data_IF_152188680802
#
_entry.id   IF_152188680802
#
_cell.length_a   1.000
_cell.length_b   1.000
_cell.length_c   1.000
_cell.angle_alpha   90.00
_cell.angle_beta   90.00
_cell.angle_gamma   90.00
#
_symmetry.space_group_name_H-M   'P 1'
#
loop_
_entity.id
_entity.type
_entity.pdbx_description
1 polymer ?
#
# COMPACT_ATOMS: atom_id res chain seq x y z
N UNK A 1 25.10 -14.17 7.03
CA UNK A 1 23.83 -12.71 7.63
C UNK A 1 23.40 -12.16 6.29
N UNK A 2 22.59 -12.65 5.71
CA UNK A 2 22.08 -11.98 4.20
C UNK A 2 21.68 -10.71 4.66
N UNK A 3 21.49 -9.93 3.42
CA UNK A 3 21.45 -8.60 3.18
C UNK A 3 19.76 -8.59 4.29
N UNK A 4 18.83 -9.64 3.74
CA UNK A 4 17.54 -9.35 4.65
C UNK A 4 17.72 -8.91 6.31
N UNK A 5 18.59 -10.38 6.95
CA UNK A 5 18.79 -10.09 8.29
C UNK A 5 19.62 -9.31 9.01
N UNK A 6 20.53 -8.43 7.73
CA UNK A 6 20.96 -7.22 8.47
C UNK A 6 19.52 -6.38 8.83
N UNK A 7 18.92 -6.05 7.74
CA UNK A 7 18.25 -5.14 7.93
C UNK A 7 16.82 -5.62 9.06
N UNK A 8 16.73 -6.73 8.98
CA UNK A 8 16.03 -6.55 9.99
C UNK A 8 16.22 -6.74 11.30
N UNK A 9 17.60 -7.33 11.29
CA UNK A 9 18.11 -6.91 12.85
C UNK A 9 18.22 -5.77 13.27
N UNK A 10 18.55 -4.71 12.38
CA UNK A 10 19.00 -3.12 12.11
C UNK A 10 17.62 -2.95 12.92
N UNK A 11 16.28 -2.95 12.40
CA UNK A 11 15.02 -2.42 12.55
C UNK A 11 14.70 -2.75 13.89
N UNK A 12 15.35 -3.98 14.16
CA UNK A 12 14.64 -4.59 15.32
C UNK A 12 15.48 -4.33 16.29
N UNK A 13 16.47 -3.70 16.34
CA UNK A 13 17.21 -2.56 17.18
C UNK A 13 16.60 -1.52 17.68
N UNK A 14 15.75 -1.02 16.58
CA UNK A 14 15.10 0.32 16.92
C UNK A 14 13.90 0.20 17.84
N UNK A 15 13.85 0.39 19.47
CA UNK A 15 13.13 -0.13 20.05
C UNK A 15 11.38 1.11 20.09
N UNK A 16 10.69 0.92 19.15
CA UNK A 16 9.98 1.48 18.97
C UNK A 16 8.85 1.74 19.91
N UNK A 17 8.56 2.83 20.70
CA UNK A 17 7.31 2.75 22.08
C UNK A 17 6.77 3.88 22.18
N UNK A 18 6.64 4.66 21.02
CA UNK A 18 5.75 5.81 21.01
C UNK A 18 5.27 6.19 19.24
N UNK A 19 4.57 7.37 19.03
CA UNK A 19 4.73 7.27 17.77
C UNK A 19 5.68 8.65 17.00
N UNK A 20 6.18 9.19 18.03
CA UNK A 20 7.46 9.88 17.59
C UNK A 20 8.65 9.39 17.26
N UNK A 21 9.02 7.99 17.78
CA UNK A 21 9.84 6.93 17.66
C UNK A 21 9.82 6.62 16.25
N UNK A 22 8.67 6.22 15.50
CA UNK A 22 8.00 5.55 14.33
C UNK A 22 7.94 6.70 13.39
N UNK A 23 7.80 8.28 13.84
CA UNK A 23 8.09 9.24 12.97
C UNK A 23 9.36 9.47 13.24
N UNK A 24 10.46 9.57 13.26
CA UNK A 24 11.96 9.21 13.12
C UNK A 24 12.49 8.36 12.19
N UNK A 25 12.14 7.22 12.31
CA UNK A 25 12.59 5.89 11.77
C UNK A 25 11.88 6.06 10.16
N UNK A 26 10.85 6.53 9.98
CA UNK A 26 9.91 6.57 8.69
C UNK A 26 10.17 7.91 7.92
N UNK A 27 11.05 9.20 8.78
CA UNK A 27 10.88 10.27 8.24
C UNK A 27 11.24 10.53 6.70
N UNK A 28 12.12 9.58 6.37
CA UNK A 28 12.76 9.55 5.17
C UNK A 28 11.85 8.60 3.98
N UNK A 29 11.18 7.67 4.39
CA UNK A 29 10.56 6.68 3.72
C UNK A 29 9.46 6.77 3.33
N UNK A 30 8.35 7.59 4.54
CA UNK A 30 7.02 8.05 3.93
C UNK A 30 6.55 9.09 3.10
N UNK A 31 7.98 10.19 2.42
CA UNK A 31 7.63 10.77 1.76
C UNK A 31 8.11 10.03 0.36
N UNK A 32 9.06 9.64 0.45
CA UNK A 32 10.01 8.45 -0.57
C UNK A 32 8.63 7.47 -1.24
N UNK A 33 7.83 6.36 0.02
CA UNK A 33 6.86 5.98 -0.43
C UNK A 33 5.76 6.31 -0.91
N UNK A 34 5.33 7.73 -0.49
CA UNK A 34 3.81 8.53 -1.26
C UNK A 34 4.68 8.96 -2.54
N UNK A 35 5.73 8.96 -2.71
CA UNK A 35 6.44 9.62 -3.98
C UNK A 35 6.26 8.22 -5.02
N UNK A 36 6.68 7.13 -4.91
CA UNK A 36 6.77 6.11 -5.96
C UNK A 36 5.22 5.64 -5.98
N UNK A 37 4.62 5.68 -4.80
CA UNK A 37 3.00 5.06 -4.85
C UNK A 37 2.24 6.00 -5.90
N UNK A 38 2.10 7.04 -5.67
CA UNK A 38 1.72 8.05 -6.64
C UNK A 38 2.30 7.85 -8.15
N UNK A 39 3.90 7.43 -8.54
CA UNK A 39 4.05 7.05 -9.66
C UNK A 39 3.48 5.93 -10.44
N UNK A 40 3.67 4.75 -9.82
CA UNK A 40 3.10 3.95 -10.09
C UNK A 40 1.39 3.87 -10.66
N UNK A 41 0.78 5.06 -10.10
CA UNK A 41 -0.33 5.21 -10.54
C UNK A 41 -0.67 6.35 -11.35
N UNK A 42 0.68 6.36 -11.99
CA UNK A 42 0.66 6.99 -13.46
C UNK A 42 0.29 8.44 -13.16
N UNK A 43 0.94 9.42 -11.95
CA UNK A 43 0.97 10.66 -11.53
C UNK A 43 1.82 11.45 -11.84
N UNK A 44 2.03 12.24 -12.10
CA UNK A 44 3.26 13.39 -12.51
C UNK A 44 3.85 14.33 -11.35
N UNK A 45 4.14 14.04 -10.29
CA UNK A 45 4.97 14.53 -9.32
C UNK A 45 6.30 14.62 -9.33
N UNK A 46 7.34 15.60 -8.80
CA UNK A 46 8.93 15.10 -8.76
C UNK A 46 9.14 14.73 -6.90
N UNK A 47 9.88 13.85 -7.01
CA UNK A 47 10.21 13.98 -5.29
C UNK A 47 10.34 15.04 -4.36
N UNK A 48 10.78 16.05 -5.34
CA UNK A 48 11.61 17.11 -4.26
C UNK A 48 9.85 18.00 -4.02
N UNK A 49 8.76 18.03 -4.40
CA UNK A 49 7.54 18.71 -4.58
C UNK A 49 7.03 17.31 -3.17
N UNK A 50 7.42 16.02 -3.50
CA UNK A 50 6.63 15.43 -2.49
C UNK A 50 7.23 15.80 -1.18
N UNK A 51 8.54 15.93 -1.04
CA UNK A 51 9.51 15.85 0.65
C UNK A 51 9.15 17.07 1.21
N UNK A 52 8.69 18.60 0.07
CA UNK A 52 8.23 19.79 0.93
C UNK A 52 7.15 19.48 1.32
N UNK A 53 6.22 18.86 0.41
CA UNK A 53 4.53 18.50 1.12
C UNK A 53 5.27 18.16 2.55
N UNK A 54 5.86 17.07 2.69
CA UNK A 54 5.97 16.04 4.09
C UNK A 54 6.22 16.97 5.07
N UNK A 55 6.94 17.74 4.80
CA UNK A 55 7.91 18.34 5.70
C UNK A 55 7.40 19.98 6.21
N UNK A 56 6.55 20.37 5.00
CA UNK A 56 6.03 21.73 4.77
C UNK A 56 4.08 22.03 4.76
N UNK A 57 3.72 20.85 5.06
CA UNK A 57 2.01 20.99 4.65
C UNK A 57 2.10 21.92 3.10
N UNK A 58 2.75 22.27 2.48
CA UNK A 58 2.64 22.96 1.57
C UNK A 58 3.56 22.51 -0.12
N UNK A 59 2.95 22.72 -1.28
CA UNK A 59 4.01 22.77 -2.57
C UNK A 59 4.30 24.35 -2.78
N UNK A 60 5.74 24.68 -2.67
CA UNK A 60 5.84 25.90 -3.69
C UNK A 60 5.99 25.27 -4.97
N UNK A 61 5.05 27.07 -5.92
CA UNK A 61 4.99 27.03 -7.53
C UNK A 61 4.66 25.70 -8.19
N UNK A 62 3.52 25.11 -7.39
CA UNK A 62 2.54 23.98 -8.09
C UNK A 62 2.27 24.34 -9.40
N UNK A 63 2.33 23.35 -10.69
CA UNK A 63 1.88 23.95 -11.96
C UNK A 63 1.21 22.64 -12.88
N UNK A 64 0.61 21.97 -11.62
CA UNK A 64 0.31 20.46 -11.92
C UNK A 64 -1.05 20.19 -11.78
N UNK A 65 -1.82 18.88 -12.19
CA UNK A 65 -3.16 18.65 -11.63
C UNK A 65 -3.86 19.11 -10.33
N UNK A 66 -4.24 19.80 -9.89
CA UNK A 66 -4.70 20.07 -8.72
C UNK A 66 -5.25 18.26 -7.53
N UNK A 67 -5.48 17.22 -8.21
CA UNK A 67 -6.00 16.45 -7.97
C UNK A 67 -4.81 15.44 -7.38
N UNK A 68 -3.29 15.27 -7.90
CA UNK A 68 -2.12 15.04 -7.46
C UNK A 68 -1.95 15.37 -5.67
N UNK A 69 -2.34 17.15 -5.88
CA UNK A 69 -2.22 17.22 -4.05
C UNK A 69 -3.09 16.74 -3.14
N UNK A 70 -4.17 16.53 -3.58
CA UNK A 70 -5.45 16.09 -3.34
C UNK A 70 -4.96 14.77 -2.24
N UNK A 71 -4.62 13.74 -3.44
CA UNK A 71 -3.66 12.38 -3.19
C UNK A 71 -2.22 12.69 -2.35
N UNK A 72 -1.66 13.16 -2.67
CA UNK A 72 -0.16 13.85 -1.64
C UNK A 72 -1.07 14.10 -0.33
N UNK A 73 -1.89 14.82 0.03
CA UNK A 73 -2.63 14.99 1.23
C UNK A 73 -2.82 13.69 1.92
N UNK A 74 -3.75 12.99 1.07
CA UNK A 74 -4.53 12.14 1.53
C UNK A 74 -3.43 10.67 2.02
N UNK A 75 -2.17 10.85 1.10
CA UNK A 75 -1.48 9.54 1.50
C UNK A 75 -0.71 10.35 2.62
N UNK A 76 -0.35 11.39 3.02
CA UNK A 76 0.45 11.94 4.33
C UNK A 76 -0.92 11.57 5.63
N UNK A 77 -2.15 11.82 5.22
CA UNK A 77 -2.97 11.93 6.50
C UNK A 77 -3.28 10.33 6.32
N UNK A 78 -3.18 9.46 5.59
CA UNK A 78 -3.09 7.98 5.51
C UNK A 78 -2.00 7.74 6.82
N UNK A 79 -0.93 7.76 6.43
CA UNK A 79 0.52 7.71 7.46
C UNK A 79 0.02 8.28 8.73
N UNK A 80 -0.67 9.68 8.87
CA UNK A 80 -0.91 10.22 10.40
C UNK A 80 -1.86 9.33 11.42
N UNK A 81 -3.08 8.96 10.73
CA UNK A 81 -4.16 7.97 10.67
C UNK A 81 -3.72 6.62 11.14
N UNK A 82 -2.75 6.24 10.85
CA UNK A 82 -2.18 4.66 10.86
C UNK A 82 -1.06 4.24 12.02
N UNK A 83 0.12 5.39 12.08
CA UNK A 83 0.48 5.42 12.79
C UNK A 83 0.67 4.67 14.50
N UNK A 84 -0.49 5.38 15.26
CA UNK A 84 -0.82 5.12 16.48
C UNK A 84 -1.49 3.52 16.57
N UNK A 85 -2.27 2.70 15.24
CA UNK A 85 -2.95 1.72 14.95
C UNK A 85 -1.61 0.73 15.17
N UNK A 86 -0.60 1.08 14.23
CA UNK A 86 0.49 -0.03 14.16
C UNK A 86 1.08 0.07 15.53
N UNK A 87 1.52 1.15 16.21
CA UNK A 87 2.09 0.52 17.97
C UNK A 87 0.76 -0.01 19.02
N UNK A 88 0.04 0.19 18.41
CA UNK A 88 -1.79 -0.31 19.72
C UNK A 88 -1.35 -1.66 19.09
N UNK A 89 -0.55 -2.54 17.52
CA UNK A 89 -1.18 -3.31 16.49
C UNK A 89 -2.81 -3.80 16.23
N UNK A 90 -3.40 -3.03 16.03
CA UNK A 90 -4.37 -3.40 15.68
C UNK A 90 -4.50 -4.42 14.62
N UNK A 91 -5.48 -5.14 15.02
CA UNK A 91 -5.92 -6.32 13.60
C UNK A 91 -6.27 -5.75 12.25
N UNK A 92 -5.63 -6.21 11.09
CA UNK A 92 -5.97 -5.70 10.23
C UNK A 92 -7.14 -6.49 9.68
N UNK A 93 -8.13 -5.79 9.74
CA UNK A 93 -9.91 -6.46 9.56
C UNK A 93 -10.24 -5.31 8.51
N UNK A 94 -11.37 -6.28 7.75
CA UNK A 94 -12.73 -5.27 6.85
C UNK A 94 -12.98 -3.97 7.15
N UNK A 95 -12.99 -3.54 8.32
CA UNK A 95 -13.31 -2.21 8.72
C UNK A 95 -12.20 -1.25 8.41
N UNK A 96 -11.28 -2.00 9.04
CA UNK A 96 -9.63 -1.05 8.81
C UNK A 96 -9.25 -0.70 7.26
N UNK A 97 -9.68 -2.04 6.64
CA UNK A 97 -9.35 -1.60 4.95
C UNK A 97 -9.92 -0.99 4.38
N UNK A 98 -11.53 -0.79 4.89
CA UNK A 98 -12.59 0.16 4.35
C UNK A 98 -11.82 1.48 4.82
N UNK A 99 -11.91 1.87 5.82
CA UNK A 99 -11.28 3.28 6.37
C UNK A 99 -9.73 3.78 5.54
N UNK A 100 -8.78 2.93 5.37
CA UNK A 100 -7.66 2.80 4.57
C UNK A 100 -8.10 3.51 3.34
N UNK A 101 -8.58 2.34 2.70
CA UNK A 101 -9.63 2.86 0.95
C UNK A 101 -10.10 4.43 1.10
N UNK A 102 -11.22 4.69 2.27
CA UNK A 102 -11.72 6.26 2.42
C UNK A 102 -10.98 7.13 2.59
N UNK A 103 -9.84 6.68 3.51
CA UNK A 103 -9.26 8.24 3.71
C UNK A 103 -7.95 8.24 2.66
N UNK A 104 -7.54 7.70 1.65
CA UNK A 104 -6.18 7.28 0.88
C UNK A 104 -7.09 7.67 -0.86
N UNK A 105 -8.49 7.76 -0.57
CA UNK A 105 -8.75 8.02 -2.09
C UNK A 105 -10.22 9.12 -1.73
N UNK A 106 -10.36 9.98 -0.51
CA UNK A 106 -10.90 10.96 0.01
C UNK A 106 -10.86 11.63 -1.19
N UNK A 107 -11.95 12.67 -2.15
CA UNK A 107 -11.95 13.51 -2.94
C UNK A 107 -11.21 13.04 -4.40
N UNK A 108 -10.68 11.77 -4.15
CA UNK A 108 -10.71 11.40 -5.68
C UNK A 108 -11.32 10.39 -6.55
N UNK A 109 -12.71 10.21 -6.22
CA UNK A 109 -13.77 9.76 -6.84
C UNK A 109 -14.63 10.90 -7.57
N UNK A 110 -14.16 12.15 -7.93
CA UNK A 110 -14.63 12.95 -8.52
C UNK A 110 -15.70 12.94 -9.99
N UNK A 111 -14.97 11.90 -10.77
CA UNK A 111 -15.41 11.79 -12.18
C UNK A 111 -16.71 11.67 -11.93
N UNK A 112 -17.52 11.88 -12.57
CA UNK A 112 -18.83 11.21 -13.22
C UNK A 112 -19.45 10.52 -13.13
N UNK A 113 -18.48 9.55 -13.67
CA UNK A 113 -18.97 8.09 -13.38
C UNK A 113 -18.84 7.16 -12.28
N UNK A 114 -17.94 7.51 -11.54
CA UNK A 114 -18.05 7.23 -9.92
C UNK A 114 -19.24 7.35 -9.30
N UNK A 115 -19.51 8.82 -9.11
CA UNK A 115 -20.64 9.51 -8.78
C UNK A 115 -22.02 9.22 -9.51
N UNK A 116 -22.33 8.79 -10.53
CA UNK A 116 -23.33 7.99 -11.56
C UNK A 116 -23.78 6.83 -11.04
N UNK A 117 -23.00 5.89 -10.80
CA UNK A 117 -22.62 4.66 -10.37
C UNK A 117 -22.64 4.38 -8.76
N UNK A 118 -22.71 5.37 -7.95
CA UNK A 118 -23.10 5.12 -5.97
C UNK A 118 -21.71 4.93 -5.99
N UNK A 119 -20.79 4.76 -6.93
CA UNK A 119 -19.38 4.31 -5.69
C UNK A 119 -18.63 5.34 -5.19
N UNK A 120 -17.98 5.08 -3.60
CA UNK A 120 -17.40 6.18 -2.54
C UNK A 120 -16.56 5.57 -2.29
N UNK A 121 -15.25 6.45 -1.88
CA UNK A 121 -13.93 5.91 -1.29
C UNK A 121 -14.52 5.42 0.19
N UNK A 122 -14.30 4.37 0.70
CA UNK A 122 -14.30 2.94 1.70
C UNK A 122 -15.35 2.25 1.92
N UNK A 123 -15.98 2.53 0.48
CA UNK A 123 -17.04 1.20 -0.24
C UNK A 123 -16.73 0.47 -0.96
N UNK A 124 -16.93 -0.57 -0.78
CA UNK A 124 -17.12 -1.85 -1.65
C UNK A 124 -17.57 -1.42 -2.96
N UNK A 125 -17.12 -2.03 -4.38
CA UNK A 125 -17.43 -1.97 -5.49
C UNK A 125 -18.67 -2.48 -5.60
N UNK A 126 -19.66 -1.76 -5.97
CA UNK A 126 -21.09 -1.86 -6.57
C UNK A 126 -21.22 -2.40 -7.75
N UNK A 127 -20.28 -2.35 -8.90
CA UNK A 127 -20.16 -2.81 -10.41
C UNK A 127 -19.56 -4.09 -10.38
N UNK A 128 -19.30 -4.90 -11.12
CA UNK A 128 -18.51 -5.56 -11.89
C UNK A 128 -17.85 -4.82 -13.38
N UNK A 129 -16.34 -4.61 -13.08
CA UNK A 129 -15.76 -3.78 -13.72
C UNK A 129 -15.16 -4.92 -14.80
N UNK A 130 -15.10 -4.66 -16.22
CA UNK A 130 -14.73 -5.22 -17.20
C UNK A 130 -13.65 -4.73 -18.18
N UNK A 131 -12.48 -5.65 -18.11
CA UNK A 131 -11.69 -4.95 -19.39
C UNK A 131 -12.36 -5.72 -20.70
N UNK A 132 -11.86 -4.98 -21.84
CA UNK A 132 -12.68 -5.39 -23.19
C UNK A 132 -11.93 -7.19 -22.81
N UNK A 133 -11.15 -7.88 -22.40
CA UNK A 133 -10.73 -9.05 -22.54
C UNK A 133 -11.82 -9.76 -20.94
N UNK A 134 -11.47 -9.03 -19.94
CA UNK A 134 -11.85 -9.98 -19.20
C UNK A 134 -12.51 -9.34 -17.82
N UNK A 135 -13.11 -10.20 -16.71
CA UNK A 135 -13.83 -9.19 -15.90
C UNK A 135 -12.55 -9.11 -14.92
N UNK A 136 -12.30 -7.89 -13.94
CA UNK A 136 -11.52 -7.23 -13.36
C UNK A 136 -12.11 -7.81 -11.26
N UNK A 137 -11.19 -8.29 -11.11
CA UNK A 137 -11.48 -8.90 -9.56
C UNK A 137 -12.77 -9.75 -9.49
N UNK A 138 -13.01 -10.10 -8.22
CA UNK A 138 -14.24 -11.01 -7.91
C UNK A 138 -15.26 -9.58 -8.11
N UNK A 139 -16.29 -10.52 -7.87
CA UNK A 139 -17.77 -10.33 -8.55
C UNK A 139 -17.90 -8.80 -7.42
N UNK A 140 -19.09 -8.13 -7.07
CA UNK A 140 -19.77 -6.97 -6.75
C UNK A 140 -20.33 -7.64 -5.68
N UNK A 141 -20.86 -8.94 -6.19
CA UNK A 141 -22.17 -9.76 -5.24
C UNK A 141 -20.56 -10.26 -4.01
N UNK A 142 -19.43 -11.06 -4.37
CA UNK A 142 -18.80 -11.74 -3.60
C UNK A 142 -17.52 -11.38 -3.04
N UNK A 143 -17.21 -10.33 -3.46
CA UNK A 143 -16.32 -9.02 -3.22
C UNK A 143 -15.93 -9.02 -1.51
N UNK A 144 -16.77 -8.66 -1.00
CA UNK A 144 -16.86 -8.88 0.34
C UNK A 144 -16.08 -9.63 1.16
N UNK A 145 -17.05 -11.21 0.86
CA UNK A 145 -16.70 -12.59 1.95
C UNK A 145 -15.49 -12.94 1.37
N UNK A 146 -15.44 -12.87 0.20
CA UNK A 146 -13.77 -12.76 -0.65
C UNK A 146 -12.74 -12.16 0.39
N UNK A 147 -13.09 -11.11 0.67
CA UNK A 147 -12.25 -9.56 1.34
C UNK A 147 -11.82 -10.18 3.20
N UNK A 148 -13.23 -10.49 3.40
CA UNK A 148 -13.09 -11.15 5.18
C UNK A 148 -12.39 -12.35 5.27
N UNK A 149 -12.13 -13.20 4.54
CA UNK A 149 -12.08 -14.40 3.92
C UNK A 149 -10.02 -14.21 4.07
N UNK A 150 -9.23 -13.62 3.07
CA UNK A 150 -8.38 -12.43 3.38
C UNK A 150 -7.84 -12.17 4.15
N UNK A 151 -8.84 -11.11 4.92
CA UNK A 151 -8.73 -10.89 6.59
C UNK A 151 -8.09 -11.81 7.61
N UNK A 152 -8.89 -13.17 7.60
CA UNK A 152 -8.72 -14.30 8.40
C UNK A 152 -7.80 -14.65 8.39
N UNK A 153 -7.06 -14.75 7.11
CA UNK A 153 -5.90 -15.30 6.88
C UNK A 153 -4.61 -14.71 7.28
N UNK A 154 -5.13 -13.45 6.70
CA UNK A 154 -4.00 -12.52 6.80
C UNK A 154 -3.55 -12.26 8.57
N UNK A 155 -4.59 -12.10 9.24
CA UNK A 155 -4.86 -12.07 10.78
C UNK A 155 -4.23 -13.47 11.56
N UNK A 156 -4.65 -14.17 10.70
CA UNK A 156 -3.90 -15.98 11.59
C UNK A 156 -2.90 -16.27 11.18
N UNK A 157 -1.92 -15.58 10.44
CA UNK A 157 -0.55 -15.66 10.14
C UNK A 157 0.26 -15.87 10.84
N UNK A 158 0.50 -17.13 11.38
CA UNK A 158 1.81 -16.97 12.92
C UNK A 158 3.26 -17.71 11.79
N UNK A 159 3.14 -17.96 10.95
CA UNK A 159 4.58 -18.31 9.97
C UNK A 159 5.38 -17.12 10.18
N UNK A 160 6.82 -17.42 10.26
CA UNK A 160 8.26 -16.47 9.90
C UNK A 160 8.51 -16.07 8.61
N UNK A 161 8.18 -16.12 7.63
CA UNK A 161 8.60 -15.94 6.07
C UNK A 161 7.06 -14.62 6.19
N UNK A 162 7.92 -13.48 6.61
CA UNK A 162 6.56 -12.03 6.81
C UNK A 162 6.84 -11.48 5.19
N UNK A 163 8.11 -11.72 4.41
CA UNK A 163 7.93 -11.21 2.76
C UNK A 163 7.14 -12.15 2.21
N UNK A 164 7.16 -13.50 2.16
CA UNK A 164 6.06 -14.30 1.42
C UNK A 164 4.91 -14.30 1.93
N UNK A 165 4.66 -14.14 2.82
CA UNK A 165 2.86 -13.58 3.68
C UNK A 165 2.50 -12.22 3.06
N UNK A 166 3.20 -11.50 2.96
CA UNK A 166 3.31 -9.55 2.76
C UNK A 166 2.60 -9.59 1.29
N UNK A 167 3.75 -11.14 0.42
CA UNK A 167 3.57 -10.77 -1.08
C UNK A 167 2.26 -11.59 -1.21
N UNK A 168 1.72 -12.89 -0.43
CA UNK A 168 0.96 -13.46 -0.58
C UNK A 168 -0.29 -12.26 -0.44
N UNK A 169 -0.39 -11.82 0.64
CA UNK A 169 -1.56 -11.03 0.94
C UNK A 169 -2.02 -9.44 -0.20
N UNK A 170 -0.66 -9.00 -0.83
CA UNK A 170 -0.97 -7.67 -1.58
C UNK A 170 -1.33 -8.84 -3.00
N UNK A 171 -0.91 -9.64 -3.80
CA UNK A 171 -1.18 -10.53 -4.71
C UNK A 171 -3.00 -10.86 -4.51
N UNK A 172 -3.23 -11.42 -3.63
CA UNK A 172 -4.49 -12.06 -3.13
C UNK A 172 -6.05 -10.54 -3.17
N UNK A 173 -5.32 -9.53 -2.32
CA UNK A 173 -5.59 -7.91 -2.54
C UNK A 173 -6.30 -7.92 -3.82
N UNK A 174 -5.08 -7.42 -4.75
CA UNK A 174 -5.15 -7.18 -6.07
C UNK A 174 -6.09 -7.99 -6.98
N UNK A 175 -6.03 -8.92 -6.69
CA UNK A 175 -6.86 -10.26 -7.14
C UNK A 175 -8.27 -10.29 -7.29
N UNK A 176 -8.58 -9.95 -6.15
CA UNK A 176 -9.70 -9.53 -5.23
C UNK A 176 -10.73 -8.44 -5.93
N UNK A 177 -9.42 -7.39 -5.96
CA UNK A 177 -9.58 -5.87 -6.23
C UNK A 177 -11.17 -5.04 -5.89
N UNK A 178 -11.37 -4.66 -4.58
CA UNK A 178 -12.31 -4.76 -3.77
C UNK A 178 -13.22 -3.43 -3.97
N UNK A 179 -12.68 -2.23 -4.49
CA UNK A 179 -12.59 -1.50 -4.70
C UNK A 179 -12.69 -0.34 -6.29
N UNK A 180 -13.69 0.17 -6.36
CA UNK A 180 -13.62 0.79 -7.81
C UNK A 180 -12.90 1.36 -8.51
N UNK A 181 -11.99 1.94 -7.68
CA UNK A 181 -10.50 2.56 -8.24
C UNK A 181 -9.87 2.62 -6.88
N UNK A 182 -8.14 2.52 -6.80
CA UNK A 182 -7.40 2.91 -5.72
C UNK A 182 -7.00 1.58 -5.02
N UNK A 183 -6.96 0.22 -5.50
CA UNK A 183 -6.54 -0.93 -4.87
C UNK A 183 -5.34 -0.72 -4.83
N UNK A 184 -4.34 -0.57 -5.74
CA UNK A 184 -2.84 -0.61 -5.69
C UNK A 184 -2.24 0.26 -4.94
N UNK A 185 -3.13 1.66 -4.38
CA UNK A 185 -2.66 2.29 -3.50
C UNK A 185 -3.10 1.72 -1.99
N UNK A 186 -3.88 1.23 -1.98
CA UNK A 186 -4.52 0.68 -0.84
C UNK A 186 -3.93 -0.61 -0.45
N UNK A 187 -3.44 -1.33 -1.44
CA UNK A 187 -2.72 -2.66 -1.03
C UNK A 187 -1.67 -2.55 -0.86
N UNK A 188 -0.65 -1.29 -1.19
CA UNK A 188 0.55 -1.01 -0.83
C UNK A 188 0.99 -0.71 0.95
N UNK A 189 -0.30 0.40 0.79
CA UNK A 189 -0.09 0.85 2.24
C UNK A 189 -0.88 -0.41 3.46
N UNK A 190 -1.67 -1.42 3.08
CA UNK A 190 -2.23 -2.57 3.42
C UNK A 190 -0.51 -3.57 4.11
N UNK A 191 0.07 -3.60 3.05
CA UNK A 191 1.50 -4.37 3.08
C UNK A 191 2.16 -3.68 3.90
N UNK A 192 2.84 -2.41 4.32
CA UNK A 192 3.31 -1.32 4.71
C UNK A 192 2.69 -1.84 6.53
N UNK A 193 1.42 -1.49 6.81
CA UNK A 193 0.43 -1.89 7.81
C UNK A 193 1.29 -3.27 8.19
N UNK A 194 0.73 -4.55 7.36
CA UNK A 194 1.14 -5.75 7.83
C UNK A 194 2.81 -6.03 8.43
N UNK A 195 3.34 -5.37 7.91
CA UNK A 195 4.77 -5.45 8.12
C UNK A 195 5.19 -4.20 9.61
N UNK A 196 4.85 -3.19 9.35
CA UNK A 196 4.73 -2.72 10.64
C UNK A 196 4.38 -3.17 12.14
N UNK A 197 3.34 -3.78 12.11
CA UNK A 197 2.51 -4.45 13.38
C UNK A 197 2.81 -5.80 13.55
N UNK A 198 4.22 -6.72 13.00
CA UNK A 198 5.12 -7.38 12.48
C UNK A 198 6.36 -7.15 13.33
N UNK A 199 6.59 -6.07 13.45
CA UNK A 199 7.78 -5.82 14.30
C UNK A 199 9.59 -5.66 12.74
N UNK A 200 8.68 -5.83 11.04
CA UNK A 200 8.96 -5.84 10.56
C UNK A 200 9.62 -4.39 9.64
N UNK A 201 10.53 -4.37 8.94
CA UNK A 201 10.82 -3.29 8.03
C UNK A 201 9.95 -2.78 6.82
N UNK A 202 8.81 -1.90 6.63
CA UNK A 202 8.16 -1.32 5.36
C UNK A 202 9.09 -1.68 4.29
N UNK A 203 8.19 -1.70 2.98
CA UNK A 203 9.40 -1.32 1.96
C UNK A 203 8.73 -0.62 0.84
N UNK A 204 8.82 0.15 -0.04
CA UNK A 204 8.76 0.64 -1.32
C UNK A 204 8.75 -0.12 -2.39
N UNK A 205 7.90 -0.31 -3.35
CA UNK A 205 7.85 -0.50 -4.57
C UNK A 205 8.11 0.28 -5.26
N UNK A 206 9.84 0.38 -5.85
CA UNK A 206 10.05 1.61 -6.79
C UNK A 206 9.59 1.77 -8.18
N UNK A 207 9.20 2.92 -8.67
CA UNK A 207 8.37 2.93 -10.09
C UNK A 207 8.95 2.20 -10.91
N UNK A 208 10.26 2.65 -11.02
CA UNK A 208 11.81 1.86 -12.07
C UNK A 208 11.48 0.74 -11.76
N UNK A 209 10.76 -0.43 -11.18
CA UNK A 209 10.26 -2.12 -11.44
C UNK A 209 9.15 -2.34 -11.59
N UNK A 210 8.33 -0.76 -11.75
CA UNK A 210 6.87 -1.05 -12.22
C UNK A 210 6.36 -2.03 -13.48
N UNK A 211 7.07 -2.70 -14.13
CA UNK A 211 7.28 -3.29 -15.25
C UNK A 211 6.83 -4.97 -14.16
N UNK A 212 8.18 -4.63 -13.41
CA UNK A 212 8.36 -6.25 -12.47
C UNK A 212 7.19 -6.86 -11.87
N UNK A 213 7.08 -5.72 -11.23
CA UNK A 213 5.79 -5.88 -10.40
C UNK A 213 4.52 -5.91 -10.77
N UNK A 214 4.18 -5.06 -11.34
CA UNK A 214 3.08 -5.79 -12.58
C UNK A 214 2.91 -6.72 -13.36
N UNK A 215 4.00 -7.48 -13.53
CA UNK A 215 4.73 -9.13 -14.21
C UNK A 215 3.70 -9.79 -12.97
N UNK A 216 4.57 -9.93 -11.52
CA UNK A 216 4.58 -10.75 -10.89
C UNK A 216 2.73 -10.45 -10.36
N UNK A 217 2.74 -9.71 -10.64
CA UNK A 217 0.87 -9.40 -10.06
C UNK A 217 0.22 -10.59 -11.07
N UNK A 218 0.62 -10.38 -12.39
CA UNK A 218 -0.37 -11.19 -13.60
C UNK A 218 0.05 -12.16 -13.18
N UNK A 219 1.41 -12.72 -13.34
CA UNK A 219 1.79 -14.42 -12.77
C UNK A 219 0.86 -14.87 -11.56
N UNK A 220 0.03 -14.31 -10.54
CA UNK A 220 -0.76 -14.81 -9.87
C UNK A 220 -1.55 -14.93 -10.13
N UNK A 221 -2.09 -13.94 -10.80
CA UNK A 221 -3.71 -14.00 -11.21
C UNK A 221 -4.10 -15.66 -12.15
N UNK A 222 -2.78 -15.43 -12.92
CA UNK A 222 -2.68 -17.09 -13.76
C UNK A 222 -2.72 -18.17 -13.08
N UNK A 223 -1.54 -18.13 -12.39
CA UNK A 223 -1.26 -19.61 -11.47
C UNK A 223 -0.81 -19.83 -9.83
N UNK A 224 -1.53 -18.55 -9.42
CA UNK A 224 -1.82 -17.97 -7.81
C UNK A 224 -0.33 -18.01 -7.17
N UNK A 225 0.57 -17.74 -7.97
CA UNK A 225 2.16 -18.05 -7.53
C UNK A 225 2.66 -16.57 -6.83
N UNK A 226 2.62 -16.30 -5.90
CA UNK A 226 2.68 -15.16 -5.42
C UNK A 226 4.42 -15.14 -4.91
N UNK A 227 5.64 -16.49 -5.54
CA UNK A 227 6.68 -16.25 -4.92
C UNK A 227 7.94 -15.39 -5.88
N UNK A 228 7.09 -14.76 -7.26
CA UNK A 228 7.64 -13.23 -8.01
C UNK A 228 7.86 -12.68 -7.43
N UNK A 229 6.56 -12.37 -6.46
CA UNK A 229 5.91 -10.88 -6.17
C UNK A 229 7.19 -11.17 -4.54
N UNK A 230 7.57 -12.14 -3.66
CA UNK A 230 7.96 -12.09 -2.43
C UNK A 230 10.06 -11.64 -2.56
N UNK A 231 10.17 -12.79 -3.71
CA UNK A 231 11.29 -12.06 -4.70
C UNK A 231 12.03 -10.58 -4.80
N UNK A 232 10.46 -10.05 -5.43
CA UNK A 232 10.83 -8.80 -5.80
C UNK A 232 10.81 -7.84 -4.36
N UNK A 233 9.81 -8.05 -3.51
CA UNK A 233 9.99 -7.61 -1.88
C UNK A 233 11.00 -7.37 -1.48
N UNK A 234 12.06 -8.66 -1.64
CA UNK A 234 13.50 -8.73 -1.18
C UNK A 234 14.12 -7.83 -1.35
N UNK A 235 14.46 -7.48 -2.92
CA UNK A 235 14.75 -6.64 -3.15
C UNK A 235 14.28 -5.17 -2.98
N UNK A 236 13.34 -4.62 -3.53
CA UNK A 236 12.96 -3.95 -2.63
C UNK A 236 13.13 -3.24 -1.12
N UNK A 237 12.95 -4.47 -0.30
CA UNK A 237 13.56 -4.01 0.54
C UNK A 237 15.07 -3.25 1.22
N UNK A 238 15.49 -4.03 0.21
CA UNK A 238 17.09 -3.68 0.30
C UNK A 238 17.35 -2.81 -0.41
N UNK A 239 16.36 -2.03 -1.04
CA UNK A 239 16.88 -0.45 -1.80
C UNK A 239 15.77 0.16 -1.10
N UNK A 240 14.76 -0.08 -0.42
CA UNK A 240 14.88 0.94 0.79
C UNK A 240 15.59 1.22 2.27
N UNK A 241 15.90 0.04 2.62
CA UNK A 241 16.78 0.22 3.38
C UNK A 241 18.32 -0.47 3.45
N UNK A 242 19.15 0.33 2.89
CA UNK A 242 20.15 0.22 1.92
C UNK A 242 21.30 0.14 3.92
N UNK A 243 21.84 -1.07 3.70
CA UNK A 243 22.76 -1.22 5.13
C UNK A 243 24.22 -1.16 4.26
N UNK A 244 24.10 -0.05 4.57
CA UNK A 244 26.01 0.84 4.67
C UNK A 244 27.16 -0.92 4.61
N UNK A 245 27.77 -1.08 3.42
CA UNK A 245 28.35 -1.69 3.08
C UNK A 245 29.93 -1.62 4.09
#
# INVERSE_FOLDING_TARGET
MSTYEKILSWWQSHRIRCPGDLDKLLQDFTPTFAYHSCLLEDRQLTQSMVTEFFRTGTVSQFSGDPMELVQLYSQKRCYEYLRERVLARDDLDTPLVLEIHRVLNSGTYAEPYYLFQGERPGELKKQDFVTAVNAVGASARDVGQELDELMEEVCGYCGSDLLQAAAYFHCRFENIHPFAAGNGATGRVLVTYFLLTRDHPPLIVFNEDREEYLRCLTVYDREKDCRPLAELFEKELAKTWPTEA
#
